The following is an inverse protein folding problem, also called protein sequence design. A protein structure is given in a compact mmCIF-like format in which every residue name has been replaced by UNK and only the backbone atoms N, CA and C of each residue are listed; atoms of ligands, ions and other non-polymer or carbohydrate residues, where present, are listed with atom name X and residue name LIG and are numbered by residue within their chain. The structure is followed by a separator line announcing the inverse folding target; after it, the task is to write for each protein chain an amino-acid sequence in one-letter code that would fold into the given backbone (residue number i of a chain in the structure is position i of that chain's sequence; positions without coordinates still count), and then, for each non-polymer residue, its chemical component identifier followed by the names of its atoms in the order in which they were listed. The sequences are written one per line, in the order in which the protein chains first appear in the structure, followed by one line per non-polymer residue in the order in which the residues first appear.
data_IF_815360725382
#
_entry.id   IF_815360725382
#
_cell.length_a   1.000
_cell.length_b   1.000
_cell.length_c   1.000
_cell.angle_alpha   90.00
_cell.angle_beta   90.00
_cell.angle_gamma   90.00
#
_symmetry.space_group_name_H-M   'P 1'
#
loop_
_entity.id
_entity.type
_entity.pdbx_description
1 polymer ?
#
# COMPACT_ATOMS: atom_id res chain seq x y z
N UNK A 1 15.05 10.53 49.53
CA UNK A 1 15.88 10.11 48.35
C UNK A 1 14.93 9.86 47.01
N UNK A 2 15.46 11.17 46.22
CA UNK A 2 14.94 11.82 44.65
C UNK A 2 15.83 10.73 43.41
N UNK A 3 14.86 10.06 43.27
CA UNK A 3 15.18 9.67 41.39
C UNK A 3 14.29 10.14 40.85
N UNK A 4 13.69 11.35 39.80
CA UNK A 4 14.15 11.47 38.59
C UNK A 4 13.09 10.75 37.49
N UNK A 5 12.47 11.40 36.57
CA UNK A 5 11.94 11.34 35.52
C UNK A 5 12.36 11.04 34.37
N UNK A 6 11.73 9.38 34.04
CA UNK A 6 11.99 9.10 32.75
C UNK A 6 10.76 8.76 31.75
N UNK A 7 10.53 9.96 31.13
CA UNK A 7 9.14 9.77 30.45
C UNK A 7 9.94 8.89 29.20
N UNK A 8 9.87 7.39 29.57
CA UNK A 8 9.69 6.49 27.97
C UNK A 8 8.49 7.00 27.21
N UNK A 9 8.72 7.83 26.48
CA UNK A 9 7.50 8.22 25.44
C UNK A 9 7.38 6.56 24.43
N UNK A 10 5.91 5.79 25.27
CA UNK A 10 5.73 4.81 24.73
C UNK A 10 5.61 5.02 23.52
N UNK A 11 6.44 4.55 22.42
CA UNK A 11 5.97 4.01 20.92
C UNK A 11 4.99 4.65 20.45
N UNK A 12 5.18 6.08 19.48
CA UNK A 12 4.36 5.83 18.37
C UNK A 12 4.91 4.61 17.52
N UNK A 13 4.15 3.42 17.75
CA UNK A 13 3.64 2.72 16.58
C UNK A 13 2.77 3.58 15.68
N UNK A 14 3.35 4.45 14.67
CA UNK A 14 2.45 4.74 13.34
C UNK A 14 1.57 3.32 13.46
N UNK A 15 0.45 3.69 13.30
CA UNK A 15 -0.55 3.04 12.79
C UNK A 15 -0.50 3.21 11.73
N UNK A 16 -0.13 1.82 10.96
CA UNK A 16 0.00 1.32 9.40
C UNK A 16 -1.17 1.59 9.54
N UNK A 17 -2.15 3.09 8.92
CA UNK A 17 -3.38 2.50 8.42
C UNK A 17 -3.78 0.94 7.55
N UNK A 18 -3.89 0.50 7.88
CA UNK A 18 -4.15 -1.08 7.88
C UNK A 18 -4.97 -0.98 6.80
N UNK A 19 -4.20 -0.52 5.32
CA UNK A 19 -5.06 -0.44 4.11
C UNK A 19 -5.24 -1.92 3.86
N UNK A 20 -7.10 -2.01 3.40
CA UNK A 20 -7.64 -2.86 2.97
C UNK A 20 -7.10 -4.22 2.64
N UNK A 21 -6.95 -5.48 2.86
CA UNK A 21 -5.77 -6.55 2.15
C UNK A 21 -5.68 -6.49 0.65
N UNK A 22 -4.98 -5.81 -0.12
CA UNK A 22 -4.98 -6.38 -1.44
C UNK A 22 -4.49 -7.51 -1.84
N UNK A 23 -5.68 -7.51 -2.42
CA UNK A 23 -5.73 -9.18 -3.17
C UNK A 23 -5.63 -9.30 -4.61
N UNK A 24 -5.88 -8.33 -5.59
CA UNK A 24 -5.63 -8.27 -6.44
C UNK A 24 -4.57 -7.25 -7.33
N UNK A 25 -3.67 -7.95 -8.25
CA UNK A 25 -3.28 -6.39 -9.48
C UNK A 25 -3.56 -6.61 -10.70
N UNK A 26 -3.33 -5.56 -11.10
CA UNK A 26 -3.62 -5.51 -12.77
C UNK A 26 -2.49 -4.54 -13.11
N UNK A 27 -2.42 -4.56 -14.66
CA UNK A 27 -1.37 -3.95 -15.41
C UNK A 27 -1.89 -4.01 -16.48
N UNK A 28 -2.34 -2.88 -17.00
CA UNK A 28 -3.05 -2.81 -18.36
C UNK A 28 -4.11 -3.29 -18.63
N UNK A 29 -4.92 -4.19 -17.76
CA UNK A 29 -5.81 -4.35 -17.65
C UNK A 29 -5.38 -6.41 -17.53
N UNK A 30 -4.31 -6.61 -17.00
CA UNK A 30 -4.17 -8.05 -17.71
C UNK A 30 -3.65 -7.80 -15.62
N UNK A 31 -4.40 -9.26 -15.44
CA UNK A 31 -3.51 -9.71 -13.60
C UNK A 31 -2.46 -10.26 -14.10
N UNK A 32 -2.18 -9.26 -12.39
CA UNK A 32 -0.45 -9.47 -12.09
C UNK A 32 -0.08 -9.89 -10.63
N UNK A 33 1.03 -9.63 -10.33
CA UNK A 33 1.46 -9.80 -9.21
C UNK A 33 2.23 -8.69 -8.63
N UNK A 34 2.05 -8.72 -7.74
CA UNK A 34 3.01 -6.96 -6.67
C UNK A 34 4.45 -7.31 -7.01
N UNK A 35 5.08 -8.32 -7.48
CA UNK A 35 6.41 -8.36 -8.12
C UNK A 35 6.68 -8.09 -9.49
N UNK A 36 5.74 -8.09 -10.09
CA UNK A 36 5.55 -7.70 -11.38
C UNK A 36 5.42 -5.85 -11.33
N UNK A 37 4.51 -5.26 -10.50
CA UNK A 37 4.09 -4.19 -9.87
C UNK A 37 5.37 -3.24 -9.61
N UNK A 38 6.52 -4.15 -8.73
CA UNK A 38 7.37 -3.08 -8.39
C UNK A 38 8.39 -3.44 -9.18
N UNK A 39 8.71 -4.00 -10.47
CA UNK A 39 9.70 -4.11 -11.51
C UNK A 39 9.10 -2.87 -12.50
N UNK A 40 8.10 -2.49 -12.41
CA UNK A 40 7.55 -1.51 -13.55
C UNK A 40 8.08 0.55 -12.62
N UNK A 41 8.52 1.15 -13.77
CA UNK A 41 8.71 2.29 -13.27
C UNK A 41 7.75 3.20 -12.95
N UNK A 42 7.98 3.81 -12.35
CA UNK A 42 6.66 4.97 -11.62
C UNK A 42 6.52 5.93 -12.98
N UNK A 43 7.84 6.23 -13.93
CA UNK A 43 7.69 7.29 -15.30
C UNK A 43 6.99 6.50 -16.44
N UNK A 44 6.68 5.07 -16.13
CA UNK A 44 5.64 4.65 -17.70
C UNK A 44 4.48 3.97 -17.28
N UNK A 45 3.81 4.78 -15.36
CA UNK A 45 2.62 5.04 -15.03
C UNK A 45 2.29 6.04 -15.53
N UNK A 46 1.09 6.10 -16.40
CA UNK A 46 -0.40 6.60 -16.87
C UNK A 46 -0.93 6.77 -15.93
N UNK A 47 -1.96 5.50 -15.00
CA UNK A 47 -2.93 5.85 -13.96
C UNK A 47 -2.68 4.34 -12.99
N UNK A 48 -2.56 5.20 -11.80
CA UNK A 48 -3.11 4.33 -10.91
C UNK A 48 -4.20 4.37 -10.24
N UNK A 49 -4.97 3.26 -9.96
CA UNK A 49 -6.82 2.91 -9.27
C UNK A 49 -6.56 1.86 -8.29
N UNK A 50 -7.32 2.56 -6.99
CA UNK A 50 -7.59 1.29 -6.18
C UNK A 50 -8.95 1.18 -6.05
N UNK A 51 -9.59 -0.40 -5.88
CA UNK A 51 -11.10 -0.48 -5.84
C UNK A 51 -11.15 -0.81 -4.96
N UNK A 52 -12.11 -1.00 -3.97
CA UNK A 52 -12.55 -1.46 -3.00
C UNK A 52 -13.53 -2.73 -3.26
N UNK A 53 -13.11 -3.52 -2.94
CA UNK A 53 -13.89 -5.45 -3.46
C UNK A 53 -15.23 -4.79 -2.19
N UNK A 54 -16.73 -5.46 -2.50
CA UNK A 54 -17.56 -5.69 -1.45
C UNK A 54 -17.12 -6.66 -0.64
N UNK A 55 -15.75 -7.77 -0.45
CA UNK A 55 -15.42 -8.54 0.67
C UNK A 55 -14.57 -7.47 1.59
N UNK A 56 -14.51 -6.56 1.30
CA UNK A 56 -13.62 -5.94 2.51
C UNK A 56 -12.14 -5.50 2.18
N UNK A 57 -11.66 -6.16 0.71
CA UNK A 57 -10.61 -6.19 0.53
C UNK A 57 -9.76 -5.27 -1.09
N UNK A 58 -9.09 -4.52 -1.28
CA UNK A 58 -8.89 -4.33 -1.93
C UNK A 58 -8.69 -4.60 -3.46
N UNK A 59 -8.11 -4.29 -4.77
CA UNK A 59 -7.57 -4.37 -5.74
C UNK A 59 -7.48 -2.84 -6.50
N UNK A 60 -5.53 -3.16 -6.93
CA UNK A 60 -4.91 -1.97 -7.73
C UNK A 60 -4.85 -2.53 -9.01
N UNK A 61 -5.34 -1.39 -9.78
CA UNK A 61 -5.28 -0.97 -11.05
C UNK A 61 -4.22 0.05 -11.75
N UNK A 62 -3.50 -0.92 -12.41
CA UNK A 62 -2.55 0.40 -13.47
C UNK A 62 -2.66 0.01 -14.70
N UNK A 63 -2.60 1.78 -15.07
CA UNK A 63 -2.16 1.61 -16.47
C UNK A 63 -1.14 2.28 -16.98
N UNK A 64 -0.37 1.42 -18.04
CA UNK A 64 0.62 2.03 -18.62
C UNK A 64 0.65 3.51 -19.89
N UNK A 65 2.04 4.14 -19.72
CA UNK A 65 1.75 5.07 -20.97
C UNK A 65 2.21 4.28 -22.40
N UNK A 66 1.64 4.26 -22.99
CA UNK A 66 1.69 3.37 -24.65
C UNK A 66 2.94 4.50 -25.41
#
# INVERSE_FOLDING_TARGET
MTMETHRTGGNMAAEAKSDAPIEEFFIDGKKASMDELKKISSAIIKKMKVEKMGNGKSRIIVTLRK
#
